data_IF_490913608173
#
_entry.id   IF_490913608173
#
_cell.length_a   1.000
_cell.length_b   1.000
_cell.length_c   1.000
_cell.angle_alpha   90.00
_cell.angle_beta   90.00
_cell.angle_gamma   90.00
#
_symmetry.space_group_name_H-M   'P 1'
#
loop_
_entity.id
_entity.type
_entity.pdbx_description
1 polymer ?
#
# COMPACT_ATOMS: atom_id res chain seq x y z
N UNK A 1 -24.29 -1.89 52.99
CA UNK A 1 -23.08 -1.36 52.39
C UNK A 1 -22.14 -1.52 51.69
N UNK A 2 -22.20 -0.73 50.96
CA UNK A 2 -21.44 -0.82 49.46
C UNK A 2 -20.26 -0.56 49.77
N UNK A 3 -18.89 -1.23 49.86
CA UNK A 3 -17.46 -1.14 49.86
C UNK A 3 -17.09 0.15 48.95
N UNK A 4 -16.13 0.83 49.38
CA UNK A 4 -15.53 2.07 48.79
C UNK A 4 -14.60 1.27 47.85
N UNK A 5 -14.93 1.51 46.43
CA UNK A 5 -14.05 1.19 45.29
C UNK A 5 -12.60 1.97 45.48
N UNK A 6 -11.51 1.27 46.10
CA UNK A 6 -10.03 1.90 45.63
C UNK A 6 -10.06 2.48 44.44
N UNK A 7 -9.53 3.63 45.00
CA UNK A 7 -9.32 4.61 43.64
C UNK A 7 -7.62 3.97 43.56
N UNK A 8 -7.82 3.65 42.34
CA UNK A 8 -6.39 3.58 41.89
C UNK A 8 -5.43 4.67 41.62
N UNK A 9 -4.16 4.86 41.80
CA UNK A 9 -3.38 5.64 42.13
C UNK A 9 -3.42 6.08 40.29
N UNK A 10 -2.73 7.68 40.67
CA UNK A 10 -2.22 8.30 38.90
C UNK A 10 -1.26 7.35 38.28
N UNK A 11 -0.47 6.31 38.21
CA UNK A 11 0.48 5.32 37.56
C UNK A 11 -0.20 4.29 37.63
N UNK A 12 -1.44 3.79 38.44
CA UNK A 12 -2.25 2.73 38.11
C UNK A 12 -2.97 2.77 37.19
N UNK A 13 -4.16 4.04 37.18
CA UNK A 13 -4.46 4.58 36.02
C UNK A 13 -3.89 4.78 34.83
N UNK A 14 -2.66 4.93 34.71
CA UNK A 14 -2.15 5.66 33.22
C UNK A 14 -1.45 3.69 32.81
N UNK A 15 -0.97 2.64 33.87
CA UNK A 15 -1.23 1.55 33.35
C UNK A 15 -1.85 0.62 32.89
N UNK A 16 -2.90 0.82 33.52
CA UNK A 16 -4.13 -0.05 32.91
C UNK A 16 -5.04 0.55 31.33
N UNK A 17 -4.63 2.07 31.35
CA UNK A 17 -5.05 2.60 29.89
C UNK A 17 -3.74 1.94 29.08
N UNK A 18 -2.84 1.91 29.19
CA UNK A 18 -1.57 0.93 28.66
C UNK A 18 -2.13 -0.44 27.64
N UNK A 19 -2.70 -1.05 28.81
CA UNK A 19 -3.34 -2.57 28.58
C UNK A 19 -4.44 -2.73 27.79
N UNK A 20 -4.99 -1.68 27.88
CA UNK A 20 -6.44 -1.80 26.37
C UNK A 20 -6.07 -2.04 25.47
N UNK A 21 -6.20 -3.27 24.84
CA UNK A 21 -5.84 -3.73 23.56
C UNK A 21 -7.04 -3.17 23.05
N UNK A 22 -6.51 -2.47 22.02
CA UNK A 22 -7.42 -1.78 20.79
C UNK A 22 -7.80 -3.19 20.11
N UNK A 23 -9.18 -3.30 19.76
CA UNK A 23 -9.15 -4.75 18.64
C UNK A 23 -10.23 -3.68 17.61
N UNK A 24 -9.55 -4.16 16.43
CA UNK A 24 -9.57 -3.83 15.27
C UNK A 24 -10.76 -4.85 14.82
N UNK A 25 -11.60 -3.52 13.91
CA UNK A 25 -13.02 -4.16 13.14
C UNK A 25 -12.81 -4.84 12.60
N UNK A 26 -13.26 -6.23 12.70
CA UNK A 26 -13.34 -7.03 10.79
C UNK A 26 -13.05 -6.66 9.77
N UNK A 27 -12.59 -7.08 8.75
CA UNK A 27 -12.28 -6.79 7.51
C UNK A 27 -13.85 -6.98 6.97
N UNK A 28 -14.71 -5.93 6.43
CA UNK A 28 -16.43 -5.84 5.86
C UNK A 28 -16.49 -7.07 4.41
N UNK A 29 -17.04 -7.54 5.04
CA UNK A 29 -16.89 -8.68 3.71
C UNK A 29 -18.74 -7.75 2.68
N UNK A 30 -18.26 -7.61 1.77
CA UNK A 30 -19.92 -7.26 0.50
C UNK A 30 -20.66 -8.00 0.47
N UNK A 31 -21.67 -7.98 0.80
CA UNK A 31 -23.08 -8.85 0.95
C UNK A 31 -23.56 -8.65 0.08
N UNK A 32 -23.92 -7.19 -0.20
CA UNK A 32 -24.48 -6.46 -1.54
C UNK A 32 -24.22 -6.75 -2.47
N UNK A 33 -25.49 -6.86 -3.70
CA UNK A 33 -24.85 -7.07 -5.48
C UNK A 33 -23.82 -5.55 -5.24
N UNK A 34 -23.28 -5.77 -6.81
CA UNK A 34 -22.46 -4.37 -7.17
C UNK A 34 -23.72 -3.64 -8.21
N UNK A 35 -23.59 -2.35 -8.19
CA UNK A 35 -24.14 -1.79 -8.95
C UNK A 35 -23.33 -1.56 -10.14
N UNK A 36 -23.54 -2.26 -11.37
CA UNK A 36 -23.00 -2.58 -12.94
C UNK A 36 -23.78 -1.65 -13.55
N UNK A 37 -23.13 -0.40 -13.86
CA UNK A 37 -23.93 0.87 -14.32
C UNK A 37 -23.61 0.51 -16.04
N UNK A 38 -22.92 -1.08 -15.97
CA UNK A 38 -22.87 -1.67 -17.86
C UNK A 38 -23.42 -2.98 -17.79
N UNK A 39 -24.03 -3.26 -19.17
CA UNK A 39 -24.36 -4.44 -19.01
C UNK A 39 -23.00 -5.25 -19.98
N UNK A 40 -22.99 -6.48 -19.81
CA UNK A 40 -22.34 -7.59 -20.02
C UNK A 40 -21.58 -7.13 -21.55
N UNK A 41 -22.12 -6.87 -22.39
CA UNK A 41 -21.73 -6.43 -23.59
C UNK A 41 -21.04 -5.05 -23.79
N UNK A 42 -21.50 -4.01 -22.90
CA UNK A 42 -20.45 -3.13 -22.80
C UNK A 42 -18.80 -3.18 -22.08
N UNK A 43 -19.03 -4.38 -21.12
CA UNK A 43 -17.59 -4.70 -20.30
C UNK A 43 -17.02 -5.23 -21.41
N UNK A 44 -17.66 -6.09 -22.29
CA UNK A 44 -16.76 -6.73 -23.11
C UNK A 44 -15.99 -5.94 -24.37
N UNK A 45 -17.32 -5.16 -24.75
CA UNK A 45 -16.04 -3.66 -25.75
C UNK A 45 -15.51 -2.87 -25.27
N UNK A 46 -15.72 -2.76 -23.87
CA UNK A 46 -14.35 -2.13 -22.78
C UNK A 46 -12.68 -2.55 -23.10
N UNK A 47 -13.05 -4.28 -22.33
CA UNK A 47 -11.88 -5.51 -22.72
C UNK A 47 -11.60 -5.38 -24.01
N UNK A 48 -12.10 -5.64 -25.17
CA UNK A 48 -11.81 -5.24 -26.11
C UNK A 48 -11.21 -4.35 -27.13
N UNK A 49 -11.52 -3.38 -26.64
CA UNK A 49 -10.60 -2.10 -26.79
C UNK A 49 -9.76 -1.57 -25.89
N UNK A 50 -9.53 -2.17 -24.75
CA UNK A 50 -8.10 -2.30 -24.04
C UNK A 50 -7.28 -3.27 -24.80
N UNK A 51 -7.43 -4.45 -25.03
CA UNK A 51 -6.17 -5.35 -25.48
C UNK A 51 -5.95 -4.84 -27.05
N UNK A 52 -6.75 -4.06 -27.93
CA UNK A 52 -6.41 -3.39 -29.47
C UNK A 52 -5.31 -2.23 -28.80
N UNK A 53 -5.66 -1.75 -27.73
CA UNK A 53 -4.73 -0.25 -27.29
C UNK A 53 -3.48 -1.47 -27.19
N UNK A 54 -3.57 -2.31 -26.09
CA UNK A 54 -2.09 -3.39 -25.93
C UNK A 54 -1.47 -3.98 -26.98
N UNK A 55 -2.02 -4.31 -27.75
CA UNK A 55 -1.61 -4.89 -29.40
C UNK A 55 -1.52 -4.02 -30.21
N UNK A 56 -2.39 -2.96 -30.64
CA UNK A 56 -1.67 -2.29 -31.75
C UNK A 56 -0.89 -0.91 -31.60
N UNK A 57 -1.11 -0.33 -30.32
CA UNK A 57 -0.15 0.66 -29.99
C UNK A 57 0.98 0.41 -29.46
N UNK A 58 0.22 -0.51 -27.69
CA UNK A 58 1.62 -0.85 -26.94
C UNK A 58 1.89 0.27 -25.56
N UNK A 59 2.83 -0.51 -25.34
CA UNK A 59 3.37 0.40 -23.89
C UNK A 59 4.51 0.50 -24.20
N UNK A 60 5.23 1.98 -23.37
CA UNK A 60 6.82 2.33 -23.60
C UNK A 60 7.13 1.89 -22.65
N UNK A 61 8.14 1.20 -22.43
CA UNK A 61 9.22 0.72 -21.18
C UNK A 61 10.37 1.29 -21.23
N UNK A 62 10.92 2.29 -20.29
CA UNK A 62 11.88 2.92 -20.56
C UNK A 62 13.17 2.38 -19.25
N UNK A 63 12.95 1.16 -19.43
CA UNK A 63 14.11 0.17 -18.68
C UNK A 63 14.39 -1.03 -19.32
N UNK A 64 15.63 -1.30 -19.75
CA UNK A 64 16.47 -2.27 -20.36
C UNK A 64 15.75 -3.51 -19.90
N UNK A 65 15.87 -3.80 -18.26
CA UNK A 65 15.65 -5.00 -17.75
C UNK A 65 13.97 -5.22 -17.70
N UNK A 66 13.41 -4.92 -18.07
CA UNK A 66 11.43 -4.62 -18.31
C UNK A 66 11.62 -5.18 -19.74
N UNK A 67 12.00 -4.25 -20.89
CA UNK A 67 12.30 -4.65 -22.21
C UNK A 67 13.18 -6.47 -22.29
N UNK A 68 14.18 -6.36 -21.47
CA UNK A 68 14.57 -8.31 -21.69
C UNK A 68 13.39 -8.90 -21.28
N UNK A 69 12.69 -8.63 -19.80
CA UNK A 69 11.80 -9.89 -19.78
C UNK A 69 10.10 -10.07 -20.04
N UNK A 70 10.09 -8.60 -20.85
CA UNK A 70 9.16 -8.88 -22.09
C UNK A 70 9.33 -9.48 -23.60
N UNK A 71 10.59 -9.69 -23.85
CA UNK A 71 10.97 -9.98 -24.69
C UNK A 71 11.00 -12.06 -24.28
N UNK A 72 11.30 -12.31 -23.43
CA UNK A 72 11.38 -13.50 -22.64
C UNK A 72 9.82 -13.98 -22.61
N UNK A 73 9.17 -13.28 -22.20
CA UNK A 73 7.85 -13.79 -22.01
C UNK A 73 6.86 -13.83 -23.45
N UNK A 74 7.49 -13.47 -24.58
CA UNK A 74 7.08 -13.47 -26.18
C UNK A 74 6.65 -12.17 -26.56
N UNK A 75 6.75 -11.18 -26.11
CA UNK A 75 5.98 -9.93 -26.54
C UNK A 75 6.88 -9.37 -27.28
N UNK A 76 6.12 -8.52 -28.27
CA UNK A 76 6.30 -7.85 -29.34
C UNK A 76 7.31 -6.58 -28.88
N UNK A 77 8.75 -6.62 -29.01
CA UNK A 77 9.59 -5.10 -28.51
C UNK A 77 10.17 -4.99 -29.63
N UNK A 78 9.87 -3.54 -29.74
CA UNK A 78 10.43 -2.92 -30.95
C UNK A 78 10.98 -1.29 -30.22
N UNK A 79 12.67 -1.22 -29.61
CA UNK A 79 12.93 0.01 -29.28
C UNK A 79 12.53 -0.25 -27.88
N UNK A 80 12.24 1.00 -27.30
CA UNK A 80 11.38 1.02 -26.11
C UNK A 80 9.66 0.58 -25.59
N UNK A 81 8.93 0.37 -27.23
CA UNK A 81 7.75 0.14 -27.24
C UNK A 81 7.51 -1.69 -27.39
N UNK A 82 6.58 -1.76 -26.29
CA UNK A 82 6.04 -3.07 -26.30
C UNK A 82 4.86 -3.56 -26.39
N UNK A 83 4.68 -4.04 -27.25
CA UNK A 83 3.00 -5.08 -28.06
C UNK A 83 2.65 -6.14 -27.76
N UNK A 84 1.53 -6.25 -26.76
CA UNK A 84 0.84 -7.96 -26.18
C UNK A 84 0.15 -8.43 -27.04
N UNK A 85 0.61 -9.30 -27.57
CA UNK A 85 -0.90 -10.35 -27.62
C UNK A 85 -1.68 -10.57 -26.75
N UNK A 86 -2.64 -10.61 -27.15
CA UNK A 86 -4.18 -11.18 -26.34
C UNK A 86 -3.96 -11.78 -25.67
N UNK A 87 -3.42 -12.91 -26.09
CA UNK A 87 -3.44 -14.72 -25.44
C UNK A 87 -2.42 -14.77 -24.40
N UNK A 88 -1.28 -13.85 -24.71
CA UNK A 88 -0.24 -13.08 -23.29
C UNK A 88 -1.20 -12.93 -22.54
N UNK A 89 -1.42 -11.58 -22.38
CA UNK A 89 -2.43 -10.72 -21.43
C UNK A 89 -3.08 -11.57 -20.75
N UNK A 90 -4.19 -12.24 -21.42
CA UNK A 90 -5.09 -13.34 -20.83
C UNK A 90 -4.43 -14.37 -19.49
N UNK A 91 -3.52 -14.86 -19.91
CA UNK A 91 -2.42 -15.70 -19.67
C UNK A 91 -1.63 -15.30 -18.22
N UNK A 92 -1.11 -14.00 -18.50
CA UNK A 92 -0.74 -13.49 -17.07
C UNK A 92 -1.68 -12.75 -16.48
N UNK A 93 -3.00 -12.67 -16.38
CA UNK A 93 -4.15 -12.12 -15.78
C UNK A 93 -4.58 -13.11 -15.02
N UNK A 94 -4.58 -14.54 -15.40
CA UNK A 94 -5.06 -15.58 -15.27
C UNK A 94 -3.89 -16.50 -14.05
N UNK A 95 -3.15 -15.88 -14.07
CA UNK A 95 -1.79 -16.43 -13.03
C UNK A 95 -2.21 -15.51 -11.65
N UNK A 96 -2.53 -14.32 -11.41
CA UNK A 96 -2.75 -13.75 -10.30
C UNK A 96 -3.70 -14.09 -9.25
N UNK A 97 -2.92 -14.46 -8.23
CA UNK A 97 -3.65 -14.80 -7.04
C UNK A 97 -4.86 -13.91 -6.81
N UNK A 98 -6.18 -14.51 -6.41
CA UNK A 98 -7.49 -14.45 -6.22
C UNK A 98 -7.32 -13.29 -5.25
N UNK A 99 -6.74 -13.80 -3.77
CA UNK A 99 -6.52 -13.22 -2.67
C UNK A 99 -5.16 -12.92 -2.31
N UNK A 100 -4.50 -12.18 -1.40
CA UNK A 100 -3.28 -12.36 -0.34
C UNK A 100 -3.52 -12.16 0.72
N UNK A 101 -2.87 -12.51 1.63
CA UNK A 101 -2.53 -12.39 2.85
C UNK A 101 -1.51 -11.21 2.88
N UNK A 102 -1.90 -10.23 3.78
CA UNK A 102 -0.87 -9.05 4.31
C UNK A 102 -0.33 -9.62 5.39
N UNK A 103 0.60 -9.72 5.88
CA UNK A 103 0.97 -9.62 7.31
C UNK A 103 0.73 -8.80 7.91
N UNK A 104 0.44 -8.61 9.62
CA UNK A 104 0.76 -7.53 10.19
C UNK A 104 1.44 -8.09 11.74
N UNK A 105 2.53 -6.93 12.06
CA UNK A 105 3.42 -7.11 13.15
C UNK A 105 2.73 -7.47 14.39
N UNK A 106 1.14 -7.30 14.68
CA UNK A 106 0.23 -8.04 15.07
C UNK A 106 -0.08 -9.28 14.34
N UNK A 107 -0.15 -10.23 14.78
CA UNK A 107 -0.54 -11.48 13.96
C UNK A 107 -2.38 -11.53 13.50
N UNK A 108 -2.93 -10.87 14.76
CA UNK A 108 -4.21 -10.79 14.44
C UNK A 108 -4.81 -9.56 13.95
N UNK A 109 -3.94 -8.76 13.25
CA UNK A 109 -4.44 -7.18 12.11
C UNK A 109 -4.03 -7.67 11.02
N UNK A 110 -3.42 -9.13 10.95
CA UNK A 110 -3.24 -9.16 8.82
C UNK A 110 -4.63 -9.40 8.34
N UNK A 111 -4.34 -8.67 7.24
CA UNK A 111 -5.16 -8.67 6.53
C UNK A 111 -5.16 -9.60 5.25
N UNK A 112 -6.72 -9.90 4.96
CA UNK A 112 -7.10 -10.90 3.64
C UNK A 112 -7.45 -9.37 2.11
N UNK A 113 -6.43 -9.55 1.62
CA UNK A 113 -6.63 -8.46 0.36
C UNK A 113 -7.19 -9.86 -0.94
N UNK A 114 -8.53 -8.69 -1.25
CA UNK A 114 -8.82 -9.39 -2.43
C UNK A 114 -10.18 -10.24 -1.96
N UNK A 115 -11.55 -11.20 -3.65
CA UNK A 115 -12.33 -11.29 -3.36
C UNK A 115 -13.38 -10.20 -3.03
N UNK A 116 -14.34 -10.24 -2.25
CA UNK A 116 -15.22 -9.23 -1.40
C UNK A 116 -14.65 -8.45 -0.26
N UNK A 117 -13.56 -8.68 0.14
CA UNK A 117 -12.82 -7.94 1.81
C UNK A 117 -12.89 -6.33 1.03
N UNK A 118 -13.24 -5.64 2.19
CA UNK A 118 -13.58 -4.13 1.96
C UNK A 118 -12.56 -4.00 2.81
N UNK A 119 -11.39 -3.51 3.04
CA UNK A 119 -10.21 -2.58 3.75
C UNK A 119 -10.49 -1.42 3.63
N UNK A 120 -9.96 -0.60 4.70
CA UNK A 120 -10.21 1.08 5.14
C UNK A 120 -8.68 0.90 5.01
N UNK A 121 -8.01 2.03 4.77
CA UNK A 121 -6.68 2.63 4.52
C UNK A 121 -6.90 4.27 4.61
N UNK A 122 -6.31 5.12 5.66
CA UNK A 122 -6.11 6.49 5.16
C UNK A 122 -5.64 6.63 3.73
N UNK A 123 -5.80 8.03 3.77
CA UNK A 123 -5.68 8.75 2.22
C UNK A 123 -4.56 8.76 2.33
N UNK A 124 -3.51 8.79 1.19
CA UNK A 124 -2.15 9.21 1.33
C UNK A 124 -1.60 10.40 0.49
N UNK A 125 -0.38 11.11 0.96
CA UNK A 125 0.23 11.89 -0.11
C UNK A 125 -0.30 13.35 0.18
N UNK A 126 -0.98 13.47 1.04
CA UNK A 126 -1.94 14.91 1.33
C UNK A 126 -0.10 15.99 1.59
N UNK A 127 -0.45 16.82 0.82
CA UNK A 127 0.73 18.11 0.51
C UNK A 127 0.61 18.93 1.79
N UNK A 128 -0.66 19.03 2.38
CA UNK A 128 -0.51 20.19 3.59
C UNK A 128 -2.26 19.38 4.32
N UNK A 129 -1.70 20.17 5.45
CA UNK A 129 -3.21 19.66 6.68
C UNK A 129 -3.91 21.29 7.21
N UNK A 130 -4.82 21.04 7.36
CA UNK A 130 -5.11 22.41 7.60
C UNK A 130 -6.30 22.10 9.44
N UNK A 131 -5.70 23.25 10.24
CA UNK A 131 -6.12 23.02 11.79
C UNK A 131 -7.55 23.94 11.91
N UNK A 132 -8.13 23.70 13.01
CA UNK A 132 -9.14 23.94 13.62
C UNK A 132 -10.03 25.69 12.49
N UNK A 133 -8.84 25.98 12.72
CA UNK A 133 -9.21 27.61 12.11
C UNK A 133 -9.24 27.59 10.47
N UNK A 134 -8.80 26.44 10.18
CA UNK A 134 -8.69 26.59 8.89
C UNK A 134 -7.63 27.25 8.13
N UNK A 135 -6.39 27.56 8.82
CA UNK A 135 -5.15 27.44 8.31
C UNK A 135 -4.87 26.19 7.66
N UNK A 136 -4.20 26.73 6.36
CA UNK A 136 -3.48 25.52 5.97
C UNK A 136 -1.65 25.69 6.08
N UNK A 137 -1.67 24.18 6.65
CA UNK A 137 -0.23 24.18 7.31
C UNK A 137 0.41 22.87 6.57
N UNK A 138 1.95 23.13 6.28
CA UNK A 138 3.00 22.45 5.49
C UNK A 138 3.42 21.33 6.99
N UNK A 139 3.00 20.34 6.59
CA UNK A 139 3.11 19.06 7.67
C UNK A 139 4.41 18.77 8.18
N UNK A 140 4.68 18.20 9.25
CA UNK A 140 6.29 17.77 9.92
C UNK A 140 6.22 16.73 10.34
N UNK A 141 7.01 15.78 10.51
CA UNK A 141 7.22 14.38 10.77
C UNK A 141 6.24 14.14 12.17
N UNK A 142 5.99 14.88 13.02
CA UNK A 142 5.76 14.78 14.60
C UNK A 142 3.93 14.49 14.05
N UNK A 143 3.83 15.49 12.80
CA UNK A 143 1.90 15.26 12.32
C UNK A 143 1.97 14.09 11.75
N UNK A 144 2.69 13.55 10.96
CA UNK A 144 2.66 12.31 10.57
C UNK A 144 2.68 11.19 11.60
N UNK A 145 3.46 11.39 12.32
CA UNK A 145 3.72 10.46 13.76
C UNK A 145 2.26 10.37 14.54
N UNK A 146 1.50 11.42 14.37
CA UNK A 146 -0.03 11.57 14.90
C UNK A 146 -0.88 11.03 14.44
N UNK A 147 -0.51 11.09 13.18
CA UNK A 147 -1.75 10.02 11.77
C UNK A 147 -1.55 8.98 12.01
N UNK A 148 0.01 8.13 12.71
CA UNK A 148 -0.07 6.89 12.69
C UNK A 148 -0.68 6.51 13.60
N UNK A 149 -0.28 6.93 14.78
CA UNK A 149 -1.12 7.25 16.01
C UNK A 149 -2.46 6.52 15.78
N UNK A 150 -3.12 8.01 15.36
CA UNK A 150 -4.77 7.99 15.02
C UNK A 150 -4.96 6.55 14.13
N UNK A 151 -4.51 6.33 12.79
CA UNK A 151 -4.57 5.05 12.52
C UNK A 151 -4.59 3.56 13.39
N UNK A 152 -3.39 3.45 14.04
CA UNK A 152 -3.41 2.52 15.16
C UNK A 152 -4.70 2.56 15.94
N UNK A 153 -5.18 3.73 16.78
CA UNK A 153 -6.31 3.76 17.57
C UNK A 153 -7.24 3.64 16.99
N UNK A 154 -7.60 4.06 15.72
CA UNK A 154 -8.90 3.75 15.32
C UNK A 154 -9.39 2.18 14.54
N UNK A 155 -10.30 1.85 15.03
CA UNK A 155 -11.02 0.46 15.10
C UNK A 155 -10.93 -0.02 13.65
N UNK A 156 -11.81 0.76 13.20
CA UNK A 156 -12.49 0.69 11.78
C UNK A 156 -11.15 0.84 10.49
N UNK A 157 -9.85 1.52 10.88
CA UNK A 157 -8.46 1.40 9.83
C UNK A 157 -8.27 0.39 10.19
N UNK A 158 -7.66 -0.43 9.07
CA UNK A 158 -7.03 -1.48 8.78
C UNK A 158 -5.53 -1.38 8.43
N UNK A 159 -5.26 -0.88 8.09
CA UNK A 159 -3.79 -0.46 7.46
C UNK A 159 -3.30 0.84 8.05
N UNK A 160 -2.15 1.25 8.67
CA UNK A 160 -1.56 2.22 8.68
C UNK A 160 -1.11 3.34 7.79
N UNK A 161 -1.17 2.85 6.69
CA UNK A 161 -0.66 3.53 5.46
C UNK A 161 0.44 3.59 5.58
N UNK A 162 1.29 4.87 4.98
CA UNK A 162 2.91 5.02 4.91
C UNK A 162 2.90 6.45 4.99
N UNK A 163 2.59 7.82 4.25
CA UNK A 163 2.64 8.92 4.10
C UNK A 163 1.41 9.87 4.46
N UNK A 164 0.35 9.36 5.52
CA UNK A 164 -0.94 9.93 5.00
C UNK A 164 -0.94 11.66 4.98
N UNK A 165 -0.18 11.97 5.28
CA UNK A 165 0.58 13.88 4.96
C UNK A 165 2.38 13.37 4.53
N UNK A 166 2.22 14.63 3.52
CA UNK A 166 3.76 14.42 3.46
C UNK A 166 4.97 15.28 4.33
N UNK A 167 5.93 14.53 4.73
CA UNK A 167 6.55 15.68 5.85
C UNK A 167 7.65 17.09 5.35
N UNK A 168 7.65 17.84 5.80
CA UNK A 168 8.38 19.06 4.86
C UNK A 168 9.54 19.39 5.62
N UNK A 169 9.42 18.78 7.08
CA UNK A 169 10.72 19.19 7.47
C UNK A 169 11.85 18.66 7.60
N UNK A 170 12.07 17.55 6.86
CA UNK A 170 13.35 16.53 6.22
C UNK A 170 13.30 16.96 5.36
N UNK A 171 15.01 16.45 4.99
CA UNK A 171 15.70 16.27 3.85
C UNK A 171 14.85 14.78 3.03
N UNK A 172 14.68 15.28 1.81
CA UNK A 172 14.16 14.45 0.71
C UNK A 172 14.93 13.01 0.54
N UNK A 173 16.29 13.37 0.62
CA UNK A 173 16.94 11.99 0.78
C UNK A 173 16.71 11.10 1.85
N UNK A 174 16.37 11.01 2.83
CA UNK A 174 16.36 10.55 4.08
C UNK A 174 14.18 10.58 4.51
N UNK A 175 14.13 11.34 3.69
CA UNK A 175 12.45 11.32 4.15
C UNK A 175 11.93 9.49 4.08
N UNK A 176 11.71 8.55 2.94
CA UNK A 176 11.59 7.59 3.10
C UNK A 176 11.67 7.00 4.50
N UNK A 177 12.82 6.78 5.01
CA UNK A 177 13.23 5.94 6.09
C UNK A 177 12.47 6.34 7.25
N UNK A 178 12.33 7.33 7.19
CA UNK A 178 11.74 8.48 8.60
C UNK A 178 10.27 8.49 8.27
N UNK A 179 9.65 8.27 7.23
CA UNK A 179 8.34 7.79 7.12
C UNK A 179 8.09 6.44 7.43
N UNK A 180 8.74 5.62 6.85
CA UNK A 180 8.73 4.26 7.01
C UNK A 180 8.42 3.39 9.04
N UNK A 181 10.13 4.18 9.77
CA UNK A 181 10.06 4.26 10.70
C UNK A 181 9.19 4.43 11.63
N UNK A 182 7.87 6.01 11.40
CA UNK A 182 6.77 6.03 12.09
C UNK A 182 6.39 5.40 11.61
N UNK A 183 5.69 4.90 10.53
CA UNK A 183 4.85 3.57 10.37
C UNK A 183 4.55 2.81 11.21
N UNK A 184 6.04 1.86 11.27
CA UNK A 184 6.29 0.84 12.18
C UNK A 184 6.56 0.99 13.66
N UNK A 185 7.44 2.13 14.05
CA UNK A 185 7.24 2.34 15.49
C UNK A 185 5.45 2.58 16.08
N UNK A 186 4.69 3.44 15.34
CA UNK A 186 3.45 3.72 16.07
C UNK A 186 2.15 3.38 15.73
N UNK A 187 2.14 1.71 14.61
CA UNK A 187 1.46 1.17 14.56
C UNK A 187 1.71 -0.44 14.47
N UNK A 188 1.13 -1.12 14.48
CA UNK A 188 1.75 -2.53 14.40
C UNK A 188 0.37 -3.21 13.47
N UNK A 189 -0.09 -2.61 13.13
CA UNK A 189 -0.92 -2.72 11.80
C UNK A 189 -0.44 -2.70 10.14
N UNK A 190 -1.06 -3.36 9.26
CA UNK A 190 -0.27 -3.61 7.98
C UNK A 190 0.33 -2.39 7.59
N UNK A 191 0.50 -1.76 6.92
CA UNK A 191 1.19 -0.79 6.08
C UNK A 191 1.75 -1.07 4.61
N UNK A 192 1.89 0.11 4.05
CA UNK A 192 2.60 0.46 2.61
C UNK A 192 4.20 1.33 2.56
N UNK A 193 4.54 0.72 1.51
CA UNK A 193 6.01 1.20 1.78
C UNK A 193 6.23 1.98 0.69
N UNK A 194 7.26 3.30 0.80
CA UNK A 194 7.82 4.06 -0.17
C UNK A 194 8.10 3.51 -1.44
N UNK A 195 7.96 3.70 -2.67
CA UNK A 195 8.25 3.66 -4.13
C UNK A 195 8.31 4.68 -4.59
N UNK A 196 9.04 5.25 -4.25
CA UNK A 196 9.67 6.58 -4.67
C UNK A 196 10.70 6.08 -6.08
N UNK A 197 11.64 5.46 -5.26
CA UNK A 197 12.56 4.95 -6.71
C UNK A 197 12.87 3.54 -5.34
N UNK A 198 13.92 2.62 -6.81
CA UNK A 198 14.39 1.72 -6.46
C UNK A 198 15.14 1.23 -5.10
N UNK A 199 15.97 1.92 -5.08
CA UNK A 199 16.74 2.47 -3.85
C UNK A 199 16.12 2.64 -2.45
N UNK A 200 15.02 3.53 -2.44
CA UNK A 200 14.12 3.62 -1.31
C UNK A 200 12.85 2.67 -1.20
N UNK A 201 12.97 1.94 -2.22
CA UNK A 201 12.44 0.30 -2.02
C UNK A 201 12.93 -0.85 -1.51
N UNK A 202 14.21 -0.51 -1.81
CA UNK A 202 15.56 -1.53 -0.96
C UNK A 202 15.61 -1.10 0.61
N UNK A 203 15.38 0.14 0.62
CA UNK A 203 15.72 0.39 2.33
C UNK A 203 14.36 -0.26 3.20
N UNK A 204 13.36 0.03 2.23
CA UNK A 204 11.84 -0.20 3.30
C UNK A 204 12.30 -1.73 3.51
N UNK A 205 12.56 -2.71 2.50
CA UNK A 205 12.74 -3.83 2.59
C UNK A 205 13.84 -4.19 3.15
N UNK A 206 14.44 -3.65 3.61
CA UNK A 206 15.79 -4.00 4.23
C UNK A 206 15.54 -3.48 5.83
N UNK A 207 14.62 -2.43 6.34
CA UNK A 207 13.20 -2.06 7.22
C UNK A 207 12.51 -3.03 8.30
N UNK A 208 12.16 -3.93 6.88
CA UNK A 208 11.23 -4.87 7.18
C UNK A 208 12.17 -6.26 7.29
N UNK A 209 13.38 -6.55 6.83
CA UNK A 209 13.97 -7.77 7.27
C UNK A 209 14.16 -7.51 8.81
N UNK A 210 14.55 -6.35 9.18
CA UNK A 210 14.78 -6.32 10.63
C UNK A 210 13.61 -6.00 11.15
N UNK A 211 12.45 -5.92 11.18
CA UNK A 211 11.20 -5.55 11.80
C UNK A 211 10.70 -7.07 11.95
N UNK A 212 10.43 -7.94 10.58
CA UNK A 212 9.80 -8.94 10.79
C UNK A 212 10.67 -10.38 10.48
N UNK A 213 12.16 -10.37 10.11
CA UNK A 213 12.78 -11.37 9.79
C UNK A 213 13.01 -11.69 8.80
N UNK A 214 14.25 -11.74 8.16
CA UNK A 214 14.65 -11.91 6.61
C UNK A 214 13.83 -13.38 6.19
N UNK A 215 13.33 -14.37 6.53
CA UNK A 215 12.80 -15.41 6.21
C UNK A 215 11.58 -15.46 6.31
N UNK A 216 10.84 -14.59 7.15
CA UNK A 216 9.41 -14.93 6.73
C UNK A 216 8.69 -13.81 5.99
N UNK A 217 9.81 -12.78 5.57
CA UNK A 217 9.65 -12.12 4.25
C UNK A 217 9.99 -12.45 2.80
N UNK A 218 10.63 -13.43 2.90
CA UNK A 218 11.14 -14.12 1.56
C UNK A 218 9.42 -15.21 1.35
N UNK A 219 8.78 -15.50 2.14
CA UNK A 219 7.29 -16.04 1.76
C UNK A 219 5.89 -15.20 2.38
N UNK A 220 6.50 -13.90 3.03
CA UNK A 220 4.84 -14.00 3.64
C UNK A 220 4.98 -11.79 3.21
N UNK A 221 3.80 -11.61 2.48
CA UNK A 221 3.92 -10.20 2.06
C UNK A 221 3.62 -9.73 3.44
N UNK A 222 4.53 -8.30 3.46
CA UNK A 222 4.66 -7.74 5.06
C UNK A 222 4.53 -6.25 4.66
N UNK A 223 4.64 -5.80 3.47
CA UNK A 223 4.07 -4.39 3.30
C UNK A 223 3.83 -4.16 1.45
N UNK A 224 2.98 -3.16 1.35
CA UNK A 224 2.45 -2.70 -0.24
C UNK A 224 3.13 -2.07 -0.85
N UNK A 225 3.36 -1.89 -1.67
CA UNK A 225 4.06 -0.67 -2.90
C UNK A 225 2.92 -0.27 -3.96
N UNK A 226 2.88 0.99 -3.90
CA UNK A 226 1.80 2.00 -5.09
C UNK A 226 2.64 1.90 -6.39
N UNK A 227 2.78 1.48 -7.36
CA UNK A 227 3.81 1.80 -8.54
C UNK A 227 2.36 2.57 -9.06
N UNK A 228 2.90 3.39 -10.04
CA UNK A 228 2.29 4.05 -11.20
C UNK A 228 2.67 4.36 -12.31
N UNK A 229 2.40 4.01 -13.67
CA UNK A 229 2.57 4.16 -14.85
C UNK A 229 2.53 6.01 -15.10
N UNK A 230 3.18 6.45 -16.31
CA UNK A 230 3.07 7.67 -16.93
C UNK A 230 2.25 7.72 -17.95
N UNK A 231 1.17 8.95 -17.94
CA UNK A 231 0.46 9.16 -19.18
C UNK A 231 1.07 9.92 -20.45
N UNK A 232 0.77 9.02 -21.40
CA UNK A 232 0.37 8.02 -21.55
C UNK A 232 1.03 7.31 -21.93
N UNK A 233 0.66 5.24 -21.70
CA UNK A 233 1.05 4.51 -21.82
C UNK A 233 2.76 4.42 -21.66
N UNK A 234 3.27 5.12 -20.79
CA UNK A 234 4.69 4.72 -20.52
C UNK A 234 5.15 4.45 -18.97
N UNK A 235 6.20 3.94 -19.10
CA UNK A 235 6.82 2.98 -17.80
C UNK A 235 8.04 3.27 -17.26
N UNK A 236 8.85 4.25 -16.53
CA UNK A 236 9.76 4.76 -16.14
C UNK A 236 10.35 4.09 -15.17
N UNK A 237 11.83 3.58 -15.44
CA UNK A 237 12.94 3.37 -15.03
C UNK A 237 12.72 3.09 -13.58
N UNK A 238 12.32 4.44 -12.63
CA UNK A 238 12.36 4.55 -11.57
C UNK A 238 11.46 3.65 -10.77
N UNK A 239 9.84 3.96 -11.12
CA UNK A 239 8.93 2.73 -11.13
C UNK A 239 9.06 1.57 -10.80
N UNK A 240 9.56 0.89 -12.28
CA UNK A 240 10.35 -0.21 -12.49
C UNK A 240 11.26 -0.98 -11.68
N UNK A 241 12.35 -0.53 -11.52
CA UNK A 241 12.94 -0.29 -10.39
C UNK A 241 12.63 -0.66 -9.12
N UNK A 242 11.58 -0.05 -8.69
CA UNK A 242 10.80 -0.17 -7.54
C UNK A 242 10.12 -1.39 -7.36
N UNK A 243 9.38 -1.52 -8.30
CA UNK A 243 7.97 -2.84 -9.02
C UNK A 243 9.46 -4.09 -8.86
N UNK A 244 10.13 -3.97 -9.05
CA UNK A 244 11.39 -5.05 -9.15
C UNK A 244 11.66 -5.56 -7.70
N UNK A 245 11.80 -4.28 -6.53
CA UNK A 245 12.17 -4.94 -5.35
C UNK A 245 11.09 -5.25 -4.48
N UNK A 246 9.62 -5.13 -5.06
CA UNK A 246 8.32 -5.37 -3.90
C UNK A 246 7.98 -6.59 -4.55
N UNK A 247 8.59 -6.79 -6.11
CA UNK A 247 8.11 -9.06 -6.50
C UNK A 247 9.47 -9.07 -5.98
#
# INVERSE_FOLDING_TARGET
>A
MSTPAERLGRAARRSDRLKVKIEMLPTLKRNIPLTEPMNEEQIERMDDASLSILEEVGVEFHDPIALEQWKKAGANVKGERVRFDRGLIRELIASIPESITMHARDPEKSLEIGGNNSIFVPMTGAPFLTDLENNRLMPTLDDLANFHKLSHMLPAIHSSAHHIVEPMDHAISHRHLRITYSSMKHSDKTFMGMTSSGKNAEDVIEMCKILFGEKFIDSHAVVTGNINGNSPLVWDQTMLSALRVFS
#
